data_IF_179820775985
#
_entry.id   IF_179820775985
#
_cell.length_a   1.000
_cell.length_b   1.000
_cell.length_c   1.000
_cell.angle_alpha   90.00
_cell.angle_beta   90.00
_cell.angle_gamma   90.00
#
_symmetry.space_group_name_H-M   'P 1'
#
loop_
_entity.id
_entity.type
_entity.pdbx_description
1 polymer ?
#
# COMPACT_ATOMS: atom_id res chain seq x y z
N UNK A 1 18.53 -4.17 1.12
CA UNK A 1 17.96 -3.77 2.35
C UNK A 1 16.82 -3.50 1.91
N UNK A 2 15.39 -3.85 2.32
CA UNK A 2 14.49 -3.21 1.78
C UNK A 2 13.91 -1.85 2.73
N UNK A 3 13.15 -1.01 1.69
CA UNK A 3 12.63 0.17 2.66
C UNK A 3 11.49 -0.21 2.98
N UNK A 4 10.52 -0.26 3.75
CA UNK A 4 9.62 0.07 4.52
C UNK A 4 8.94 1.72 4.45
N UNK A 5 7.31 1.27 3.98
CA UNK A 5 6.72 2.34 3.86
C UNK A 5 5.09 1.75 4.70
N UNK A 6 4.73 2.87 5.65
CA UNK A 6 3.43 2.30 5.62
C UNK A 6 2.49 3.53 5.62
N UNK A 7 1.06 3.32 5.11
CA UNK A 7 0.22 4.49 4.93
C UNK A 7 -1.19 4.43 5.98
N UNK A 8 -0.73 4.96 7.11
CA UNK A 8 -1.78 5.00 8.06
C UNK A 8 -2.52 6.77 8.07
N UNK A 9 -3.38 6.37 8.67
CA UNK A 9 -4.70 7.23 9.45
C UNK A 9 -5.69 6.63 9.75
N UNK A 10 -6.30 8.12 10.88
CA UNK A 10 -7.23 7.75 12.02
C UNK A 10 -8.63 8.10 11.20
N UNK A 11 -8.63 7.91 10.29
CA UNK A 11 -10.29 7.94 9.26
C UNK A 11 -10.34 6.70 8.31
N UNK A 12 -11.37 6.79 8.33
CA UNK A 12 -11.97 5.80 7.17
C UNK A 12 -11.94 6.27 5.85
N UNK A 13 -12.30 5.41 4.61
CA UNK A 13 -12.72 6.15 3.33
C UNK A 13 -11.89 7.20 2.42
N UNK A 14 -10.74 7.76 3.48
CA UNK A 14 -9.18 8.57 2.76
C UNK A 14 -8.71 7.79 2.26
N UNK A 15 -8.65 7.17 1.36
CA UNK A 15 -7.92 6.68 0.37
C UNK A 15 -6.65 5.51 0.44
N UNK A 16 -6.54 5.18 1.97
CA UNK A 16 -5.50 4.59 2.56
C UNK A 16 -4.95 3.43 1.47
N UNK A 17 -5.86 2.60 1.45
CA UNK A 17 -5.57 1.68 0.56
C UNK A 17 -5.69 1.54 -1.02
N UNK A 18 -6.36 2.60 -1.60
CA UNK A 18 -6.19 2.70 -2.69
C UNK A 18 -4.70 3.30 -2.75
N UNK A 19 -3.77 4.13 -2.46
CA UNK A 19 -2.94 5.01 -2.13
C UNK A 19 -1.66 3.40 -2.23
N UNK A 20 -1.59 2.59 -1.38
CA UNK A 20 -0.80 1.78 -1.13
C UNK A 20 -0.92 1.21 -1.81
N UNK A 21 -2.09 0.55 -2.57
CA UNK A 21 -2.29 -0.33 -4.32
C UNK A 21 -1.13 0.36 -4.81
N UNK A 22 -1.83 1.73 -5.17
CA UNK A 22 -0.96 2.85 -6.72
C UNK A 22 0.56 2.32 -6.30
N UNK A 23 1.17 2.54 -5.20
CA UNK A 23 2.38 3.01 -4.77
C UNK A 23 2.98 1.94 -5.02
N UNK A 24 2.57 0.60 -4.42
CA UNK A 24 3.12 -0.76 -4.52
C UNK A 24 2.98 -0.87 -6.58
N UNK A 25 1.93 -0.82 -7.33
CA UNK A 25 1.82 -0.65 -8.62
C UNK A 25 2.96 0.14 -9.35
N UNK A 26 3.26 1.36 -9.13
CA UNK A 26 4.29 2.24 -9.58
C UNK A 26 5.67 1.76 -9.32
N UNK A 27 5.92 0.90 -8.13
CA UNK A 27 7.31 0.46 -7.88
C UNK A 27 7.54 -0.59 -8.66
N UNK A 28 6.35 -1.14 -8.55
CA UNK A 28 6.79 -2.36 -9.45
C UNK A 28 6.72 -2.65 -10.96
N UNK A 29 6.37 -1.46 -11.32
CA UNK A 29 6.28 -1.00 -13.20
C UNK A 29 8.33 -0.30 -12.99
N UNK A 30 7.81 0.24 -12.18
CA UNK A 30 9.57 1.18 -12.07
C UNK A 30 11.24 -0.21 -11.89
N UNK A 31 10.33 -1.63 -11.89
CA UNK A 31 11.31 -2.88 -12.04
C UNK A 31 11.93 -2.77 -10.69
N UNK A 32 11.60 -2.19 -9.44
CA UNK A 32 11.42 -2.59 -7.65
C UNK A 32 10.56 -4.07 -7.51
N UNK A 33 11.78 -5.34 -6.87
CA UNK A 33 10.57 -5.97 -6.37
C UNK A 33 9.93 -5.63 -5.24
N UNK A 34 8.59 -5.77 -5.07
CA UNK A 34 7.68 -4.86 -3.98
C UNK A 34 7.41 -5.95 -3.24
N UNK A 35 6.68 -6.10 -2.18
CA UNK A 35 5.72 -6.58 -1.14
C UNK A 35 4.75 -5.67 -0.75
N UNK A 36 3.50 -5.96 -0.68
CA UNK A 36 2.21 -4.84 -0.27
C UNK A 36 1.77 -5.72 0.83
N UNK A 37 1.17 -4.96 1.72
CA UNK A 37 0.73 -6.15 3.04
C UNK A 37 -0.52 -5.45 3.34
N UNK A 38 -1.47 -6.18 3.36
CA UNK A 38 -2.54 -5.29 4.24
C UNK A 38 -2.84 -5.86 5.13
N UNK A 39 -3.08 -5.22 6.17
CA UNK A 39 -3.67 -5.26 7.56
C UNK A 39 -4.84 -4.45 7.91
N UNK A 40 -5.87 -4.02 7.32
CA UNK A 40 -7.05 -3.31 7.36
C UNK A 40 -7.94 -4.08 7.79
N UNK A 41 -8.37 -4.18 8.51
CA UNK A 41 -9.76 -4.93 8.60
C UNK A 41 -10.38 -4.80 8.11
N UNK A 42 -10.68 -4.10 6.66
CA UNK A 42 -11.90 -3.98 5.95
C UNK A 42 -11.07 -4.54 4.75
N UNK A 43 -9.84 -5.09 4.25
CA UNK A 43 -8.94 -5.76 3.38
C UNK A 43 -9.40 -5.39 2.32
N UNK A 44 -9.25 -3.80 1.98
CA UNK A 44 -9.94 -3.01 0.62
C UNK A 44 -8.55 -3.58 -0.22
N UNK A 45 -7.30 -3.93 0.03
CA UNK A 45 -6.24 -3.82 -0.81
C UNK A 45 -5.82 -5.45 -1.70
N UNK A 46 -6.95 -6.15 -1.76
CA UNK A 46 -7.19 -7.73 -2.31
C UNK A 46 -7.88 -7.16 -3.85
#
# INVERSE_FOLDING_TARGET
MSKVIDTISQKGGVGKSTSCRNLATILARKGYKVLAVDGDNQANMT
#
